data_IF_095072224192
#
_entry.id   IF_095072224192
#
_cell.length_a   1.000
_cell.length_b   1.000
_cell.length_c   1.000
_cell.angle_alpha   90.00
_cell.angle_beta   90.00
_cell.angle_gamma   90.00
#
_symmetry.space_group_name_H-M   'P 1'
#
loop_
_entity.id
_entity.type
_entity.pdbx_description
1 polymer ?
#
# COMPACT_ATOMS: atom_id res chain seq x y z
N UNK A 1 -5.03 -16.13 -1.50
CA UNK A 1 -4.80 -14.72 -2.45
C UNK A 1 -3.08 -14.85 -3.11
N UNK A 2 -3.10 -14.58 -4.44
CA UNK A 2 -1.74 -14.51 -5.19
C UNK A 2 -1.84 -12.86 -5.46
N UNK A 3 -0.16 -12.48 -6.06
CA UNK A 3 0.07 -11.81 -7.00
C UNK A 3 -0.72 -11.82 -8.71
N UNK A 4 -1.75 -10.76 -8.69
CA UNK A 4 -2.50 -10.74 -10.15
C UNK A 4 -2.05 -10.36 -11.21
N UNK A 5 -1.35 -9.36 -11.22
CA UNK A 5 -0.42 -9.01 -12.55
C UNK A 5 1.14 -8.75 -12.01
N UNK A 6 1.56 -8.29 -13.46
CA UNK A 6 2.85 -8.40 -13.29
C UNK A 6 4.06 -9.33 -13.54
N UNK A 7 5.22 -9.12 -13.62
CA UNK A 7 6.46 -10.17 -13.62
C UNK A 7 6.27 -11.57 -12.75
N UNK A 8 5.77 -11.23 -11.92
CA UNK A 8 5.92 -11.99 -10.49
C UNK A 8 4.29 -12.61 -10.82
N UNK A 9 3.60 -12.63 -11.26
CA UNK A 9 2.26 -12.99 -11.58
C UNK A 9 1.53 -14.62 -11.46
N UNK A 10 0.89 -14.49 -10.17
CA UNK A 10 0.23 -16.19 -9.75
C UNK A 10 1.07 -16.33 -8.57
N UNK A 11 2.24 -15.46 -8.35
CA UNK A 11 2.85 -16.01 -6.72
C UNK A 11 1.86 -15.69 -5.91
N UNK A 12 1.91 -17.34 -4.86
CA UNK A 12 0.86 -17.48 -3.95
C UNK A 12 1.29 -16.28 -2.64
N UNK A 13 0.73 -15.63 -1.57
CA UNK A 13 0.97 -14.64 -0.83
C UNK A 13 0.25 -15.30 0.73
N UNK A 14 1.39 -15.82 1.51
CA UNK A 14 0.71 -15.94 3.02
C UNK A 14 -0.12 -15.08 3.45
N UNK A 15 -1.12 -15.31 3.87
CA UNK A 15 -2.02 -14.53 5.06
C UNK A 15 -1.63 -14.85 6.37
N UNK A 16 -1.51 -13.94 7.42
CA UNK A 16 -1.66 -14.20 8.79
C UNK A 16 -2.99 -15.00 8.72
N UNK A 17 -3.36 -15.89 9.68
CA UNK A 17 -4.19 -16.78 10.20
C UNK A 17 -5.48 -15.55 11.24
N UNK A 18 -6.31 -15.51 11.12
CA UNK A 18 -7.17 -14.67 11.82
C UNK A 18 -8.49 -14.10 11.14
N UNK A 19 -9.98 -13.93 11.88
CA UNK A 19 -10.54 -13.76 11.46
C UNK A 19 -10.96 -12.37 10.76
N UNK A 20 -10.09 -11.38 10.91
CA UNK A 20 -10.30 -10.23 10.75
C UNK A 20 -10.43 -9.16 9.71
N UNK A 21 -9.31 -10.04 9.04
CA UNK A 21 -9.14 -9.39 7.51
C UNK A 21 -9.65 -9.71 6.31
N UNK A 22 -10.60 -9.34 5.38
CA UNK A 22 -11.31 -9.72 4.23
C UNK A 22 -10.15 -8.57 3.05
N UNK A 23 -8.86 -9.39 2.87
CA UNK A 23 -7.99 -8.80 1.83
C UNK A 23 -8.97 -8.47 0.67
N UNK A 24 -8.26 -7.13 -0.11
CA UNK A 24 -8.53 -6.68 -1.23
C UNK A 24 -8.88 -7.80 -2.53
N UNK A 25 -9.16 -8.21 -2.69
CA UNK A 25 -10.08 -9.35 -3.64
C UNK A 25 -8.56 -9.16 -5.05
N UNK A 26 -8.39 -10.39 -5.36
CA UNK A 26 -7.50 -10.25 -6.67
C UNK A 26 -7.93 -9.54 -7.59
N UNK A 27 -9.42 -9.38 -7.91
CA UNK A 27 -9.96 -8.33 -8.95
C UNK A 27 -9.70 -7.26 -8.53
N UNK A 28 -9.89 -6.35 -7.25
CA UNK A 28 -9.99 -5.70 -6.72
C UNK A 28 -8.71 -4.62 -6.98
N UNK A 29 -7.52 -5.63 -6.33
CA UNK A 29 -6.23 -5.25 -6.49
C UNK A 29 -5.62 -5.15 -8.51
N UNK A 30 -6.13 -5.90 -9.34
CA UNK A 30 -5.82 -5.77 -10.50
C UNK A 30 -6.90 -4.50 -11.15
N UNK A 31 -7.93 -4.19 -10.48
CA UNK A 31 -8.42 -2.85 -10.83
C UNK A 31 -7.86 -0.96 -10.65
N UNK A 32 -6.95 -1.50 -9.57
CA UNK A 32 -6.24 -0.62 -8.44
C UNK A 32 -5.18 -0.10 -9.51
N UNK A 33 -4.67 -1.53 -9.45
CA UNK A 33 -3.20 -1.13 -10.98
C UNK A 33 -3.40 -0.64 -12.22
N UNK A 34 -4.63 -1.49 -12.78
CA UNK A 34 -4.94 -0.84 -13.94
C UNK A 34 -5.56 1.00 -14.21
N UNK A 35 -5.70 1.03 -12.64
CA UNK A 35 -6.32 2.46 -12.66
C UNK A 35 -4.76 3.07 -12.53
N UNK A 36 -3.70 2.41 -11.61
CA UNK A 36 -2.73 3.75 -11.77
C UNK A 36 -2.02 3.38 -12.87
N UNK A 37 -1.73 2.58 -13.76
CA UNK A 37 -0.99 2.43 -14.97
C UNK A 37 0.35 2.77 -14.90
N UNK A 38 0.78 3.56 -15.54
CA UNK A 38 2.32 3.77 -15.86
C UNK A 38 3.44 4.70 -14.76
N UNK A 39 2.45 4.70 -13.67
CA UNK A 39 2.92 5.80 -12.58
C UNK A 39 3.27 4.44 -11.22
N UNK A 40 3.00 2.68 -11.78
CA UNK A 40 4.09 1.96 -10.73
C UNK A 40 5.24 1.79 -11.24
N UNK A 41 5.55 1.80 -12.77
CA UNK A 41 6.83 1.33 -13.01
C UNK A 41 7.89 2.52 -12.18
N UNK A 42 9.16 1.72 -11.52
CA UNK A 42 10.04 3.10 -10.91
C UNK A 42 9.42 3.83 -9.82
N UNK A 43 8.03 3.58 -9.59
CA UNK A 43 7.68 4.03 -7.92
C UNK A 43 8.49 3.26 -6.91
N UNK A 44 8.35 4.15 -6.03
CA UNK A 44 8.44 3.89 -4.76
C UNK A 44 7.46 4.44 -3.95
N UNK A 45 6.96 3.30 -3.15
CA UNK A 45 5.73 3.15 -2.58
C UNK A 45 5.90 2.89 -0.44
N UNK A 46 4.68 2.95 0.06
CA UNK A 46 4.80 2.95 1.10
C UNK A 46 2.98 2.02 1.60
N UNK A 47 3.42 1.21 2.51
CA UNK A 47 2.79 0.29 2.43
C UNK A 47 1.40 0.34 4.06
N UNK A 48 0.69 1.25 4.29
CA UNK A 48 0.23 1.21 5.39
C UNK A 48 -0.64 0.74 5.81
N UNK A 49 -0.75 -0.39 6.52
CA UNK A 49 -1.63 -1.49 7.63
C UNK A 49 -1.48 -2.71 6.32
N UNK A 50 -0.01 -3.21 6.39
CA UNK A 50 0.39 -3.70 5.28
C UNK A 50 -0.05 -5.37 5.18
N UNK A 51 -0.48 -5.83 5.88
CA UNK A 51 -1.39 -7.06 6.39
C UNK A 51 -0.06 -8.57 6.08
N UNK A 52 -0.66 -8.88 4.64
CA UNK A 52 0.49 -9.85 3.91
C UNK A 52 1.15 -9.13 3.14
N UNK A 53 1.41 -8.21 3.18
CA UNK A 53 2.07 -6.83 2.15
C UNK A 53 1.63 -7.16 0.57
N UNK A 54 0.11 -7.56 0.45
CA UNK A 54 -0.27 -7.72 -0.94
C UNK A 54 -0.01 -6.45 -2.04
N UNK A 55 -0.39 -5.10 -1.57
CA UNK A 55 -0.44 -3.97 -2.22
C UNK A 55 0.91 -3.47 -2.70
N UNK A 56 1.76 -3.82 -1.59
CA UNK A 56 3.67 -3.38 -2.14
C UNK A 56 3.92 -4.16 -3.35
N UNK A 57 3.57 -5.54 -2.68
CA UNK A 57 4.41 -6.59 -3.95
C UNK A 57 3.61 -6.82 -5.15
N UNK A 58 2.16 -6.24 -5.06
CA UNK A 58 1.65 -6.19 -6.25
C UNK A 58 2.17 -4.67 -7.10
N UNK A 59 2.92 -4.05 -6.46
CA UNK A 59 3.56 -3.03 -7.20
C UNK A 59 5.11 -3.12 -7.33
N UNK A 60 5.63 -4.06 -6.70
CA UNK A 60 6.70 -4.79 -6.83
C UNK A 60 6.95 -5.45 -8.21
N UNK A 61 5.98 -6.31 -8.39
CA UNK A 61 5.78 -7.35 -9.30
C UNK A 61 5.50 -6.99 -11.06
N UNK A 62 4.78 -5.04 -10.60
CA UNK A 62 4.09 -4.35 -11.81
C UNK A 62 5.53 -3.35 -12.23
N UNK A 63 6.99 -3.73 -11.38
CA UNK A 63 8.02 -2.51 -11.98
C UNK A 63 8.53 -1.87 -10.79
N UNK A 64 7.64 -1.36 -10.05
CA UNK A 64 8.25 -0.28 -8.93
C UNK A 64 9.62 -0.49 -8.25
N UNK A 65 10.22 0.46 -7.92
CA UNK A 65 11.78 0.38 -7.52
C UNK A 65 11.60 -0.13 -6.33
N UNK A 66 10.87 0.01 -4.98
CA UNK A 66 10.99 -0.57 -3.72
C UNK A 66 10.24 0.07 -3.17
N UNK A 67 9.94 0.06 -1.82
CA UNK A 67 9.37 0.55 -0.55
C UNK A 67 9.24 0.10 0.54
N UNK A 68 8.44 0.72 1.52
CA UNK A 68 8.31 0.25 2.79
C UNK A 68 7.31 -0.45 3.08
N UNK A 69 7.04 -1.54 3.79
CA UNK A 69 5.98 -2.24 4.42
C UNK A 69 5.66 -1.74 5.80
N UNK A 70 4.61 -1.45 6.42
CA UNK A 70 4.14 -0.79 7.74
C UNK A 70 3.17 -1.68 8.39
N UNK A 71 3.66 -2.56 9.46
CA UNK A 71 2.71 -3.76 10.10
C UNK A 71 2.95 -3.47 11.59
N UNK A 72 1.84 -3.58 12.31
CA UNK A 72 2.06 -3.66 13.65
C UNK A 72 1.93 -4.81 14.18
N UNK A 73 1.31 -5.91 13.95
CA UNK A 73 0.93 -7.08 14.05
C UNK A 73 2.04 -8.53 13.41
N UNK A 74 2.97 -8.68 14.91
CA UNK A 74 4.19 -9.29 14.50
C UNK A 74 4.06 -10.86 13.66
N UNK A 75 2.76 -11.33 13.50
CA UNK A 75 2.61 -12.43 12.88
C UNK A 75 2.10 -12.04 10.68
N UNK A 76 1.44 -10.72 10.64
CA UNK A 76 1.11 -10.37 9.72
C UNK A 76 2.87 -9.41 9.11
N UNK A 77 3.03 -8.59 9.86
CA UNK A 77 5.18 -8.79 9.83
C UNK A 77 5.95 -10.32 9.08
N UNK A 78 5.42 -11.35 9.63
CA UNK A 78 6.97 -12.62 9.60
C UNK A 78 5.76 -12.98 8.35
N UNK A 79 4.59 -13.15 7.32
CA UNK A 79 3.86 -13.36 6.29
C UNK A 79 4.63 -12.07 5.09
N UNK A 80 4.60 -10.43 5.60
CA UNK A 80 5.02 -10.01 4.61
C UNK A 80 6.15 -10.41 3.87
N UNK A 81 7.69 -10.34 5.28
CA UNK A 81 8.57 -11.19 4.94
C UNK A 81 8.89 -12.25 3.90
N UNK A 82 8.08 -13.20 4.17
CA UNK A 82 8.17 -14.77 3.21
C UNK A 82 7.53 -14.20 2.07
N UNK A 83 6.47 -13.53 2.33
CA UNK A 83 6.08 -13.03 0.87
C UNK A 83 7.06 -12.29 0.11
N UNK A 84 7.43 -10.86 0.33
CA UNK A 84 9.10 -10.63 -0.02
C UNK A 84 9.89 -11.30 -0.85
N UNK A 85 10.36 -12.29 -0.26
CA UNK A 85 11.42 -13.39 -0.60
C UNK A 85 10.91 -14.54 -1.69
N UNK A 86 9.15 -14.48 -1.21
CA UNK A 86 9.05 -15.43 -2.45
C UNK A 86 8.82 -14.67 -3.92
N UNK A 87 8.18 -13.40 -3.67
CA UNK A 87 8.60 -12.51 -5.09
C UNK A 87 9.68 -12.01 -5.71
N UNK A 88 10.36 -11.72 -4.65
CA UNK A 88 11.83 -11.12 -4.68
C UNK A 88 12.05 -12.00 -5.60
N UNK A 89 12.04 -13.73 -4.98
CA UNK A 89 12.90 -14.85 -6.16
C UNK A 89 12.16 -15.21 -7.13
N UNK A 90 11.09 -14.66 -7.66
CA UNK A 90 10.36 -14.94 -9.05
C UNK A 90 10.75 -13.63 -9.60
N UNK A 91 10.94 -12.95 -9.37
CA UNK A 91 11.64 -11.74 -10.35
C UNK A 91 13.45 -11.27 -10.49
N UNK A 92 13.84 -12.58 -9.60
CA UNK A 92 15.06 -12.16 -9.44
C UNK A 92 15.64 -11.19 -9.43
N UNK A 93 15.51 -10.62 -8.22
CA UNK A 93 15.71 -9.32 -7.26
C UNK A 93 16.28 -9.68 -6.39
N UNK A 94 17.08 -8.96 -5.31
CA UNK A 94 17.26 -8.76 -4.17
C UNK A 94 16.15 -7.80 -3.33
N UNK A 95 16.47 -7.51 -1.86
CA UNK A 95 14.95 -8.02 -1.24
C UNK A 95 15.57 -6.17 -0.31
N UNK A 96 16.91 -5.64 -1.03
CA UNK A 96 17.68 -4.12 0.13
C UNK A 96 17.07 -3.13 -0.31
N UNK A 97 16.08 -2.94 -1.20
CA UNK A 97 14.97 -1.91 -1.65
C UNK A 97 13.85 -1.58 -0.72
N UNK A 98 13.73 -3.09 -0.04
CA UNK A 98 12.15 -3.25 0.55
C UNK A 98 12.80 -3.65 2.32
N UNK A 99 12.15 -2.45 3.19
CA UNK A 99 11.73 -2.80 4.24
C UNK A 99 10.69 -2.68 4.92
N UNK A 100 10.47 -3.53 5.78
CA UNK A 100 9.29 -3.88 6.35
C UNK A 100 9.75 -3.29 8.22
N UNK A 101 8.61 -2.31 8.10
CA UNK A 101 8.44 -1.48 10.14
C UNK A 101 7.31 -2.30 10.58
N UNK A 102 7.83 -2.86 11.63
CA UNK A 102 6.83 -3.38 12.55
C UNK A 102 6.64 -2.19 13.55
N UNK A 103 5.62 -1.34 13.30
CA UNK A 103 5.41 -0.31 13.57
C UNK A 103 3.57 0.30 13.48
N UNK A 104 3.22 1.05 14.66
CA UNK A 104 1.71 1.92 13.99
C UNK A 104 1.68 2.70 12.92
N UNK A 105 0.83 2.33 11.61
CA UNK A 105 0.71 3.17 10.97
C UNK A 105 0.54 4.77 11.21
N UNK A 106 0.07 5.26 11.93
CA UNK A 106 -0.39 6.40 13.00
C UNK A 106 1.02 7.26 13.02
N UNK A 107 1.79 6.72 13.89
CA UNK A 107 3.11 6.89 14.34
C UNK A 107 4.29 6.99 12.88
N UNK A 108 4.21 6.48 12.08
CA UNK A 108 6.07 5.69 11.27
C UNK A 108 6.04 6.80 10.54
N UNK A 109 7.40 7.38 10.20
CA UNK A 109 8.00 7.73 9.22
C UNK A 109 7.72 7.38 8.10
N UNK A 110 6.85 8.59 7.11
CA UNK A 110 7.15 8.53 5.37
C UNK A 110 7.94 8.30 4.87
N UNK A 111 8.90 8.41 4.89
CA UNK A 111 9.96 8.35 4.10
C UNK A 111 10.53 7.01 3.66
N UNK A 112 10.55 6.73 2.31
CA UNK A 112 11.01 5.44 1.83
C UNK A 112 12.72 5.72 1.43
N UNK A 113 13.24 4.01 1.36
CA UNK A 113 14.70 4.19 0.98
C UNK A 113 14.96 4.66 0.00
N UNK A 114 16.02 4.95 -0.96
CA UNK A 114 16.38 5.05 -2.19
C UNK A 114 18.32 4.26 -2.21
N UNK A 115 18.25 4.27 -3.66
CA UNK A 115 19.46 3.65 -4.11
C UNK A 115 20.30 4.39 -3.60
N UNK A 116 21.24 5.51 -2.98
CA UNK A 116 21.79 6.32 -2.79
C UNK A 116 22.61 6.11 -1.38
N UNK A 117 22.03 4.77 -0.97
CA UNK A 117 22.57 4.39 0.61
C UNK A 117 21.14 4.25 1.19
N UNK A 118 21.77 3.19 2.73
CA UNK A 118 20.56 2.95 3.36
C UNK A 118 19.82 4.18 4.56
N UNK A 119 20.80 4.81 4.67
CA UNK A 119 20.27 5.90 5.44
C UNK A 119 19.39 6.97 4.44
N UNK A 120 19.90 7.30 2.84
CA UNK A 120 18.87 8.37 2.13
C UNK A 120 17.84 7.96 1.51
N UNK A 121 16.64 8.74 2.45
CA UNK A 121 15.20 8.38 1.97
C UNK A 121 14.78 9.35 0.60
N UNK A 122 13.29 9.52 0.57
CA UNK A 122 12.60 10.07 -0.44
C UNK A 122 11.21 9.87 0.15
N UNK A 123 10.30 10.36 -0.23
CA UNK A 123 8.79 10.77 -0.01
C UNK A 123 8.55 9.46 -1.16
N UNK A 124 7.49 8.90 -0.52
CA UNK A 124 6.76 7.49 -1.56
C UNK A 124 6.06 8.38 -2.67
N UNK A 125 6.09 7.85 -4.11
CA UNK A 125 5.09 7.89 -4.66
C UNK A 125 3.91 7.74 -4.65
N UNK A 126 3.24 6.36 -4.36
CA UNK A 126 2.25 5.39 -4.33
C UNK A 126 2.15 5.44 -2.73
N UNK A 127 1.64 5.69 -1.69
CA UNK A 127 0.58 5.26 -0.72
C UNK A 127 -0.29 4.55 -0.69
N UNK A 128 -0.50 2.79 -0.19
CA UNK A 128 -1.50 2.19 -0.32
C UNK A 128 -1.74 2.11 1.23
N UNK A 129 -3.23 2.06 1.76
CA UNK A 129 -4.03 2.25 3.17
C UNK A 129 -4.75 1.51 2.93
N UNK A 130 -4.75 0.05 4.17
CA UNK A 130 -5.67 -0.74 4.05
C UNK A 130 -6.18 -0.94 5.71
N UNK A 131 -6.43 -0.18 6.34
CA UNK A 131 -6.50 -0.44 7.55
C UNK A 131 -8.23 -1.03 7.68
N UNK A 132 -7.95 -1.83 8.98
CA UNK A 132 -9.61 -2.76 9.59
C UNK A 132 -10.43 -1.56 9.67
N UNK A 133 -11.49 -1.62 8.82
CA UNK A 133 -12.75 -0.87 8.68
C UNK A 133 -13.17 -0.34 9.77
N UNK A 134 -13.00 -0.85 11.09
CA UNK A 134 -13.57 -0.54 12.03
C UNK A 134 -13.05 0.86 12.85
N UNK A 135 -11.52 0.66 12.40
CA UNK A 135 -11.04 2.36 12.72
C UNK A 135 -10.83 3.26 11.69
N UNK A 136 -11.27 3.29 10.70
CA UNK A 136 -10.83 4.16 9.73
C UNK A 136 -11.69 5.59 9.92
N UNK A 137 -12.62 5.40 10.72
CA UNK A 137 -13.41 6.92 11.42
C UNK A 137 -12.08 7.64 12.37
N UNK A 138 -11.57 6.71 12.88
CA UNK A 138 -11.00 7.38 14.10
C UNK A 138 -9.19 7.70 13.63
N UNK A 139 -8.91 6.90 12.27
CA UNK A 139 -7.21 7.28 12.07
C UNK A 139 -6.98 8.06 11.03
N UNK A 140 -8.77 7.70 9.95
CA UNK A 140 -8.35 9.02 8.92
C UNK A 140 -8.30 10.01 8.68
N UNK A 141 -8.97 10.99 9.53
CA UNK A 141 -8.45 12.57 9.61
C UNK A 141 -6.73 12.53 9.89
N UNK A 142 -5.99 12.19 11.23
CA UNK A 142 -4.92 12.15 11.23
C UNK A 142 -3.73 11.71 10.50
N UNK A 143 -4.32 10.71 9.75
CA UNK A 143 -3.36 10.10 8.60
C UNK A 143 -3.57 10.40 7.52
N UNK A 144 -4.31 11.64 7.02
CA UNK A 144 -4.50 12.02 5.90
C UNK A 144 -3.64 13.64 6.23
N UNK A 145 -3.84 14.16 7.28
CA UNK A 145 -2.90 15.22 8.24
C UNK A 145 -1.72 15.16 7.92
N UNK A 146 -1.03 14.02 8.56
CA UNK A 146 0.23 13.47 8.23
C UNK A 146 0.71 13.26 6.82
N UNK A 147 0.05 12.59 6.13
CA UNK A 147 0.46 12.26 4.88
C UNK A 147 0.48 13.96 4.05
N UNK A 148 -0.42 14.66 4.35
CA UNK A 148 -0.42 16.12 3.82
C UNK A 148 0.75 16.74 4.08
N UNK A 149 1.45 16.66 5.45
CA UNK A 149 2.69 17.14 5.68
C UNK A 149 3.72 16.65 4.85
N UNK A 150 3.92 15.17 4.93
CA UNK A 150 4.75 14.48 4.34
C UNK A 150 5.35 14.13 3.05
N UNK A 151 4.03 14.53 2.29
CA UNK A 151 3.90 14.27 0.94
C UNK A 151 3.94 15.97 0.44
N UNK A 152 4.41 16.38 0.95
CA UNK A 152 5.01 18.01 0.36
C UNK A 152 5.80 18.41 -0.94
N UNK A 153 6.89 17.70 -0.82
CA UNK A 153 7.92 17.56 -1.75
C UNK A 153 7.27 16.56 -3.02
N UNK A 154 6.49 15.96 -3.44
CA UNK A 154 5.54 15.72 -4.35
C UNK A 154 4.27 15.96 -4.52
N UNK A 155 3.92 16.34 -5.02
CA UNK A 155 2.46 16.73 -5.04
C UNK A 155 1.51 16.04 -5.73
N UNK A 156 2.57 14.95 -6.74
CA UNK A 156 1.29 13.94 -7.46
C UNK A 156 1.43 13.11 -7.05
N UNK A 157 2.42 12.77 -5.69
CA UNK A 157 1.90 10.96 -5.34
C UNK A 157 0.41 11.05 -4.92
N UNK A 158 0.23 9.77 -4.87
CA UNK A 158 -1.22 8.86 -4.86
C UNK A 158 -0.76 8.11 -3.90
N UNK A 159 -2.43 8.77 -3.47
CA UNK A 159 -2.71 8.01 -1.90
C UNK A 159 -4.24 6.87 -2.16
N UNK A 160 -3.62 5.36 -2.34
CA UNK A 160 -4.90 4.80 -2.41
C UNK A 160 -5.48 3.78 -1.20
N UNK A 161 -6.60 4.12 -0.65
CA UNK A 161 -7.39 4.12 0.38
C UNK A 161 -8.31 3.16 0.68
N UNK A 162 -8.52 1.69 0.83
CA UNK A 162 -9.19 1.32 1.18
C UNK A 162 -10.13 1.24 2.05
N UNK A 163 -11.77 1.37 1.64
CA UNK A 163 -12.78 1.69 2.29
C UNK A 163 -13.76 0.90 2.13
N UNK A 164 -14.73 0.50 3.47
CA UNK A 164 -16.09 0.15 3.03
C UNK A 164 -16.86 1.13 1.99
N UNK A 165 -18.16 0.29 1.17
CA UNK A 165 -18.93 1.21 0.26
C UNK A 165 -19.56 2.09 0.82
N UNK A 166 -20.05 1.93 1.82
CA UNK A 166 -20.60 3.20 2.13
C UNK A 166 -20.24 4.34 2.98
N UNK A 167 -18.89 4.47 2.99
CA UNK A 167 -17.98 5.51 3.85
C UNK A 167 -17.59 6.22 2.58
N UNK A 168 -17.90 7.84 2.55
CA UNK A 168 -17.16 8.51 2.00
C UNK A 168 -16.06 9.44 3.00
N UNK A 169 -15.42 9.81 1.94
CA UNK A 169 -14.08 10.13 2.53
C UNK A 169 -13.92 11.26 1.97
N UNK A 170 -13.72 12.63 2.27
CA UNK A 170 -13.60 14.12 2.02
C UNK A 170 -12.57 14.84 2.60
N UNK A 171 -11.15 14.55 3.06
CA UNK A 171 -10.03 14.83 3.84
C UNK A 171 -9.92 16.33 3.13
N UNK A 172 -9.85 17.10 4.04
CA UNK A 172 -9.13 18.74 3.57
C UNK A 172 -8.27 18.84 3.36
N UNK A 173 -7.85 19.63 2.20
CA UNK A 173 -6.47 19.82 1.39
C UNK A 173 -5.96 18.18 0.28
N UNK A 174 -7.33 17.26 -0.02
CA UNK A 174 -7.18 16.30 -0.96
C UNK A 174 -8.31 16.59 -2.06
N UNK A 175 -7.69 16.06 -3.13
CA UNK A 175 -8.48 15.86 -4.49
C UNK A 175 -9.49 14.03 -4.63
N UNK A 176 -9.85 13.67 -4.75
CA UNK A 176 -10.81 12.32 -5.04
C UNK A 176 -10.49 12.56 -6.52
N UNK A 177 -9.32 11.31 -6.97
CA UNK A 177 -9.09 11.45 -8.21
C UNK A 177 -9.73 10.36 -8.90
N UNK A 178 -10.24 9.43 -8.25
CA UNK A 178 -11.12 8.04 -8.67
C UNK A 178 -11.55 7.49 -7.25
N UNK A 179 -12.96 6.37 -7.35
CA UNK A 179 -13.43 5.71 -6.21
C UNK A 179 -13.71 3.95 -7.45
N UNK A 180 -13.14 3.07 -7.19
CA UNK A 180 -13.47 1.62 -7.26
C UNK A 180 -13.90 1.18 -6.39
N UNK A 181 -15.16 0.39 -7.51
CA UNK A 181 -16.11 -0.16 -6.46
C UNK A 181 -17.21 0.22 -6.43
N UNK A 182 -18.30 -0.05 -6.53
CA UNK A 182 -20.21 0.56 -6.51
C UNK A 182 -21.13 -0.51 -5.29
N UNK A 183 -21.34 -0.01 -4.38
CA UNK A 183 -22.26 -1.12 -3.84
C UNK A 183 -22.09 -0.98 -1.97
N UNK A 184 -23.24 -0.52 -1.63
CA UNK A 184 -22.83 -1.20 0.41
C UNK A 184 -22.44 -2.24 0.06
N UNK A 185 -21.64 -2.40 1.19
CA UNK A 185 -21.02 -3.92 2.46
C UNK A 185 -20.19 -4.65 1.12
N UNK A 186 -19.51 -3.48 -0.37
CA UNK A 186 -18.45 -3.97 -0.75
C UNK A 186 -17.21 -3.46 -0.41
N UNK A 187 -15.99 -3.82 -0.62
CA UNK A 187 -14.67 -3.65 -0.61
C UNK A 187 -14.35 -2.01 -2.08
N UNK A 188 -14.75 -1.12 -1.33
CA UNK A 188 -14.25 0.09 -2.27
C UNK A 188 -13.03 0.51 -2.09
N UNK A 189 -12.40 1.38 -3.19
CA UNK A 189 -10.88 2.03 -3.06
C UNK A 189 -11.17 3.21 -3.43
N UNK A 190 -10.34 4.21 -2.73
CA UNK A 190 -10.57 5.71 -3.37
C UNK A 190 -9.26 6.20 -3.26
N UNK A 191 -9.06 6.63 -4.51
CA UNK A 191 -7.26 7.25 -5.13
C UNK A 191 -7.84 9.24 -4.95
N UNK A 192 -6.79 9.70 -4.04
CA UNK A 192 -6.40 10.92 -3.49
C UNK A 192 -5.02 11.35 -3.99
N UNK A 193 -5.14 12.72 -4.01
CA UNK A 193 -3.98 13.69 -4.54
C UNK A 193 -3.86 14.75 -3.68
N UNK A 194 -2.60 15.48 -2.97
CA UNK A 194 -3.21 16.70 -2.70
C UNK A 194 -3.95 17.84 -3.49
N UNK A 195 -4.13 18.83 -2.93
CA UNK A 195 -5.06 19.83 -3.21
C UNK A 195 -4.15 21.06 -4.23
#
# INVERSE_FOLDING_TARGET
MRISGGAARGIPLVAPKGDAVRPATDGMRQAVFSSLGGRVAGARFLDLFAGSGAYGLEALSRGAAGGVFVEQNAKAVACVKKNIEAVCKSLGRETRDLIVRQADARSVPLGVPTDSGPDATTVPDLVFVDPPYEIIAEVAPGLFAKLAEGLVAKPDAIVVFELPGELDLAPAGWTLLKRLGKGARQPTVAFFRRA
#
